data_IF_876604819011
#
_entry.id   IF_876604819011
#
_cell.length_a   1.000
_cell.length_b   1.000
_cell.length_c   1.000
_cell.angle_alpha   90.00
_cell.angle_beta   90.00
_cell.angle_gamma   90.00
#
_symmetry.space_group_name_H-M   'P 1'
#
loop_
_entity.id
_entity.type
_entity.pdbx_description
1 polymer ?
#
# COMPACT_ATOMS: atom_id res chain seq x y z
N UNK A 1 23.03 -11.71 28.37
CA UNK A 1 22.73 -10.32 29.27
C UNK A 1 23.93 -9.49 29.36
N UNK A 2 25.17 -9.70 27.75
CA UNK A 2 26.06 -8.66 28.16
C UNK A 2 25.66 -7.69 27.16
N UNK A 3 24.60 -7.78 26.34
CA UNK A 3 24.03 -6.56 25.36
C UNK A 3 23.38 -5.52 25.68
N UNK A 4 22.13 -5.91 26.51
CA UNK A 4 21.36 -5.17 27.21
C UNK A 4 22.00 -4.36 28.11
N UNK A 5 23.14 -4.44 28.71
CA UNK A 5 23.93 -3.95 29.74
C UNK A 5 24.98 -2.44 28.76
N UNK A 6 25.21 -3.04 27.90
CA UNK A 6 25.83 -1.85 26.75
C UNK A 6 24.71 -0.61 26.49
N UNK A 7 23.64 -0.91 26.29
CA UNK A 7 22.45 0.02 25.91
C UNK A 7 22.34 1.56 26.78
N UNK A 8 22.23 0.87 27.92
CA UNK A 8 22.31 1.87 29.12
C UNK A 8 23.29 3.38 29.59
N UNK A 9 24.48 2.76 28.51
CA UNK A 9 25.54 3.78 28.79
C UNK A 9 25.58 4.62 27.78
N UNK A 10 24.46 4.35 26.88
CA UNK A 10 24.58 5.28 25.48
C UNK A 10 23.31 5.86 24.82
N UNK A 11 22.71 6.74 25.71
CA UNK A 11 20.98 7.18 25.00
C UNK A 11 21.68 7.63 23.22
N UNK A 12 22.28 7.95 22.54
CA UNK A 12 22.24 7.72 21.34
C UNK A 12 22.03 6.65 20.43
N UNK A 13 22.69 5.57 21.38
CA UNK A 13 22.09 4.26 20.51
C UNK A 13 20.91 3.77 21.32
N UNK A 14 20.63 4.11 22.39
CA UNK A 14 19.13 4.07 22.66
C UNK A 14 18.30 4.26 21.78
N UNK A 15 18.40 5.38 21.39
CA UNK A 15 17.61 6.15 20.30
C UNK A 15 17.93 5.80 18.96
N UNK A 16 18.94 5.21 18.80
CA UNK A 16 19.31 4.53 17.42
C UNK A 16 18.90 3.16 16.89
N UNK A 17 17.97 2.39 18.00
CA UNK A 17 17.64 1.09 18.05
C UNK A 17 16.29 1.29 18.63
N UNK A 18 15.50 2.39 18.93
CA UNK A 18 14.05 2.82 18.71
C UNK A 18 13.84 3.40 17.50
N UNK A 19 14.41 3.99 17.11
CA UNK A 19 14.53 4.14 15.55
C UNK A 19 14.27 3.58 14.21
N UNK A 20 14.94 2.24 14.95
CA UNK A 20 15.02 1.23 13.81
C UNK A 20 14.08 0.33 13.89
N UNK A 21 13.34 0.07 15.09
CA UNK A 21 12.40 -0.74 15.20
C UNK A 21 10.90 -0.34 14.56
N UNK A 22 10.39 -1.32 13.63
CA UNK A 22 9.09 -0.61 13.20
C UNK A 22 7.47 -0.69 14.26
N UNK A 23 7.07 0.75 14.00
CA UNK A 23 5.97 0.68 14.73
C UNK A 23 5.29 -0.35 14.85
N UNK A 24 4.81 -0.29 16.19
CA UNK A 24 3.92 -1.59 16.50
C UNK A 24 2.62 -1.53 15.84
N UNK A 25 1.49 -0.38 15.42
CA UNK A 25 0.64 -0.60 14.86
C UNK A 25 0.90 -0.58 13.26
N UNK A 26 2.02 -0.20 12.45
CA UNK A 26 2.51 -0.89 11.11
C UNK A 26 2.93 -2.18 11.35
N UNK A 27 3.57 -2.77 12.33
CA UNK A 27 3.62 -3.91 12.83
C UNK A 27 2.61 -4.89 12.52
N UNK A 28 1.50 -4.71 13.42
CA UNK A 28 -0.05 -5.22 12.83
C UNK A 28 -0.62 -4.93 11.54
N UNK A 29 -0.56 -3.59 11.08
CA UNK A 29 -0.92 -3.47 9.89
C UNK A 29 -0.02 -5.03 8.95
N UNK A 30 1.45 -4.34 8.79
CA UNK A 30 2.02 -5.38 7.75
C UNK A 30 2.08 -6.93 8.11
N UNK A 31 1.60 -7.48 9.22
CA UNK A 31 1.06 -8.83 9.47
C UNK A 31 -0.07 -9.60 8.96
N UNK A 32 -1.47 -8.02 8.68
CA UNK A 32 -2.60 -8.24 8.21
C UNK A 32 -2.34 -8.42 6.83
N UNK A 33 -1.47 -7.85 6.58
CA UNK A 33 -1.29 -7.61 4.61
C UNK A 33 -0.38 -8.35 4.46
N UNK A 34 0.15 -9.40 5.17
CA UNK A 34 1.18 -10.63 5.10
C UNK A 34 -0.08 -11.63 4.46
N UNK A 35 -0.97 -12.25 5.75
CA UNK A 35 -1.87 -12.88 5.45
C UNK A 35 -2.97 -12.49 4.06
N UNK A 36 -3.37 -11.59 4.08
CA UNK A 36 -4.32 -11.12 2.61
C UNK A 36 -3.47 -11.59 1.57
N UNK A 37 -1.69 -10.77 1.47
CA UNK A 37 -0.97 -11.35 0.55
C UNK A 37 -0.54 -12.49 0.23
N UNK A 38 -1.02 -13.34 0.93
CA UNK A 38 -0.28 -15.23 0.84
C UNK A 38 -1.71 -15.12 0.41
N UNK A 39 -3.03 -15.05 0.50
CA UNK A 39 -4.54 -15.51 0.38
C UNK A 39 -4.34 -15.04 -1.24
N UNK A 40 -4.21 -14.07 -1.36
CA UNK A 40 -4.34 -13.24 -3.05
C UNK A 40 -3.32 -14.11 -3.97
N UNK A 41 -1.85 -14.25 -3.60
CA UNK A 41 -0.87 -15.06 -4.33
C UNK A 41 -1.23 -16.52 -4.84
N UNK A 42 -1.63 -17.05 -3.73
CA UNK A 42 -2.55 -18.45 -4.11
C UNK A 42 -3.52 -18.53 -5.09
N UNK A 43 -4.64 -17.09 -4.39
CA UNK A 43 -5.74 -17.77 -6.16
C UNK A 43 -4.98 -17.19 -6.90
N UNK A 44 -4.15 -15.76 -6.97
CA UNK A 44 -3.66 -15.41 -8.40
C UNK A 44 -3.11 -16.98 -9.37
N UNK A 45 -2.74 -17.94 -8.68
CA UNK A 45 -2.00 -19.38 -9.59
C UNK A 45 -3.43 -19.79 -9.85
N UNK A 46 -5.00 -19.65 -9.60
CA UNK A 46 -5.87 -20.71 -10.03
C UNK A 46 -7.26 -19.13 -10.46
N UNK A 47 -6.98 -18.80 -11.11
CA UNK A 47 -7.15 -17.47 -11.75
C UNK A 47 -8.54 -17.89 -12.27
N UNK A 48 -8.68 -19.15 -12.63
CA UNK A 48 -9.83 -20.10 -13.52
C UNK A 48 -11.23 -20.02 -12.36
N UNK A 49 -10.61 -19.78 -11.43
CA UNK A 49 -11.82 -20.31 -10.49
C UNK A 49 -12.41 -19.10 -9.98
N UNK A 50 -11.82 -17.67 -10.15
CA UNK A 50 -12.08 -16.59 -9.02
C UNK A 50 -13.33 -15.88 -9.86
N UNK A 51 -14.17 -15.87 -8.83
CA UNK A 51 -15.66 -15.14 -9.59
C UNK A 51 -15.49 -13.88 -9.30
N UNK A 52 -15.58 -13.07 -10.65
CA UNK A 52 -15.89 -11.88 -11.07
C UNK A 52 -16.94 -10.63 -11.31
N UNK A 53 -17.41 -9.77 -9.91
CA UNK A 53 -18.43 -9.01 -10.44
C UNK A 53 -17.77 -7.57 -10.96
N UNK A 54 -19.00 -6.94 -11.87
CA UNK A 54 -18.43 -6.09 -12.38
C UNK A 54 -18.74 -4.78 -11.69
N UNK A 55 -18.50 -3.77 -10.81
CA UNK A 55 -18.73 -2.53 -9.73
C UNK A 55 -19.27 -1.34 -11.33
N UNK A 56 -18.85 -1.53 -12.32
CA UNK A 56 -18.96 -0.70 -13.68
C UNK A 56 -18.38 -0.75 -14.46
N UNK A 57 -17.92 0.35 -15.48
CA UNK A 57 -17.48 0.34 -16.27
C UNK A 57 -16.13 0.04 -16.54
N UNK A 58 -15.15 -1.31 -16.94
CA UNK A 58 -13.47 -1.27 -16.29
C UNK A 58 -13.19 -1.02 -15.05
N UNK A 59 -14.28 -1.45 -14.24
CA UNK A 59 -13.89 -1.42 -12.49
C UNK A 59 -14.50 -2.91 -11.80
N UNK A 60 -13.78 -4.01 -10.88
CA UNK A 60 -14.36 -5.30 -10.94
C UNK A 60 -13.83 -5.07 -9.28
N UNK A 61 -14.81 -6.04 -9.14
CA UNK A 61 -14.57 -6.94 -7.95
C UNK A 61 -14.67 -8.55 -7.92
N UNK A 62 -13.36 -9.31 -6.81
CA UNK A 62 -13.32 -10.47 -7.08
C UNK A 62 -14.13 -10.78 -5.32
N UNK A 63 -14.43 -12.32 -5.66
CA UNK A 63 -14.76 -12.92 -3.96
C UNK A 63 -13.39 -13.08 -3.07
N UNK A 64 -12.24 -12.81 -4.16
CA UNK A 64 -10.63 -12.59 -3.29
C UNK A 64 -10.55 -11.38 -2.48
N UNK A 65 -10.78 -10.40 -3.30
CA UNK A 65 -11.12 -9.14 -2.24
C UNK A 65 -11.44 -9.13 -1.45
N UNK A 66 -13.17 -9.39 -1.63
CA UNK A 66 -13.93 -9.49 -0.19
C UNK A 66 -13.38 -10.58 1.10
N UNK A 67 -12.49 -11.43 0.45
CA UNK A 67 -11.85 -11.98 1.25
C UNK A 67 -10.82 -11.99 2.37
N UNK A 68 -10.06 -11.16 1.09
CA UNK A 68 -8.73 -10.34 1.98
C UNK A 68 -9.17 -8.99 2.93
N UNK A 69 -10.20 -7.94 2.44
CA UNK A 69 -9.73 -7.26 3.10
C UNK A 69 -10.72 -7.52 4.29
N UNK A 70 -11.62 -8.64 4.03
CA UNK A 70 -12.19 -9.43 5.51
C UNK A 70 -10.75 -9.89 6.55
N UNK A 71 -10.03 -10.45 6.22
CA UNK A 71 -9.01 -10.81 6.88
C UNK A 71 -8.05 -9.58 7.36
N UNK A 72 -8.09 -8.79 6.60
CA UNK A 72 -6.85 -7.35 7.09
C UNK A 72 -7.92 -6.64 8.34
N UNK A 73 -9.47 -6.59 8.13
CA UNK A 73 -9.99 -6.06 9.50
C UNK A 73 -10.33 -6.83 10.56
N UNK A 74 -10.43 -8.02 11.02
CA UNK A 74 -10.21 -9.00 11.21
C UNK A 74 -9.08 -8.57 12.60
N UNK A 75 -8.00 -8.62 11.13
CA UNK A 75 -6.45 -8.57 11.85
C UNK A 75 -6.42 -7.28 12.83
N UNK A 76 -6.62 -6.31 11.90
CA UNK A 76 -6.89 -4.60 12.78
C UNK A 76 -7.56 -4.48 13.75
N UNK A 77 -8.88 -5.16 13.58
CA UNK A 77 -10.26 -4.63 14.75
C UNK A 77 -9.48 -5.84 16.23
N UNK A 78 -9.29 -7.21 15.82
CA UNK A 78 -8.38 -7.79 17.12
C UNK A 78 -6.99 -6.69 18.04
N UNK A 79 -6.32 -6.50 17.05
CA UNK A 79 -6.07 -5.31 17.83
C UNK A 79 -5.99 -3.33 18.72
N UNK A 80 -6.92 -2.94 17.40
CA UNK A 80 -7.41 -1.95 17.79
C UNK A 80 -8.95 -1.68 17.61
N UNK A 81 -9.52 -2.52 18.49
CA UNK A 81 -11.27 -2.39 18.18
C UNK A 81 -12.05 -1.51 18.12
N UNK A 82 -11.41 -0.34 18.54
CA UNK A 82 -11.88 0.79 18.83
C UNK A 82 -11.76 2.07 17.73
N UNK A 83 -10.53 1.46 16.98
CA UNK A 83 -10.67 2.76 15.33
C UNK A 83 -11.65 2.43 14.44
N UNK A 84 -11.70 2.94 13.55
CA UNK A 84 -12.61 3.40 12.73
C UNK A 84 -11.72 2.53 11.39
N UNK A 85 -12.46 2.17 10.75
CA UNK A 85 -11.73 1.23 9.28
C UNK A 85 -12.88 1.70 8.68
N UNK A 86 -12.33 1.93 6.79
CA UNK A 86 -12.60 2.10 5.86
C UNK A 86 -11.93 1.17 4.65
N UNK A 87 -13.17 0.54 4.47
CA UNK A 87 -12.70 -0.65 3.37
C UNK A 87 -13.23 0.04 1.79
N UNK A 88 -11.95 -0.56 0.71
CA UNK A 88 -12.95 -0.39 -0.49
C UNK A 88 -14.08 -1.29 -0.42
N UNK A 89 -14.32 -2.13 -0.57
CA UNK A 89 -15.49 -3.37 -0.63
C UNK A 89 -16.33 -3.20 0.70
N UNK A 90 -16.27 -3.55 1.69
CA UNK A 90 -16.69 -2.73 3.17
C UNK A 90 -17.32 -1.04 3.50
N UNK A 91 -16.91 0.20 2.90
CA UNK A 91 -17.38 1.29 3.07
C UNK A 91 -16.64 1.28 4.75
N UNK A 92 -17.48 2.60 4.99
CA UNK A 92 -16.93 2.56 6.64
C UNK A 92 -17.32 1.88 7.68
N UNK A 93 -17.01 1.02 8.43
CA UNK A 93 -17.32 0.22 9.60
C UNK A 93 -16.67 1.62 10.82
N UNK A 94 -17.81 1.82 11.28
CA UNK A 94 -17.20 2.85 12.32
C UNK A 94 -17.08 2.14 13.85
N UNK A 95 -15.87 3.08 14.80
CA UNK A 95 -15.11 2.72 15.57
C UNK A 95 -15.59 3.55 16.36
N UNK A 96 -15.09 3.25 18.06
CA UNK A 96 -15.26 4.15 18.72
C UNK A 96 -14.67 5.63 18.75
N UNK A 97 -13.28 5.35 18.68
CA UNK A 97 -12.64 6.11 18.19
C UNK A 97 -12.22 6.69 16.77
N UNK A 98 -12.92 7.80 16.27
CA UNK A 98 -12.95 8.16 15.12
C UNK A 98 -11.69 9.46 14.68
N UNK A 99 -10.28 8.96 15.77
CA UNK A 99 -9.17 10.16 15.61
C UNK A 99 -8.07 9.03 14.92
N UNK A 100 -8.73 7.91 15.06
CA UNK A 100 -7.73 6.70 14.16
C UNK A 100 -8.49 6.01 12.92
N UNK A 101 -8.46 6.09 11.78
CA UNK A 101 -8.96 5.56 11.01
C UNK A 101 -7.95 4.89 9.95
N UNK A 102 -8.61 3.68 9.55
CA UNK A 102 -7.75 2.51 8.80
C UNK A 102 -8.71 3.05 7.41
N UNK A 103 -7.86 2.69 7.08
CA UNK A 103 -8.30 2.46 5.19
C UNK A 103 -7.22 1.57 4.40
N UNK A 104 -8.62 1.04 4.07
CA UNK A 104 -8.01 -0.38 3.55
C UNK A 104 -8.59 -0.61 2.11
N UNK A 105 -7.51 -0.84 0.85
CA UNK A 105 -7.38 -1.54 -0.84
C UNK A 105 -6.96 -2.99 -0.47
N UNK A 106 -8.10 -3.98 -0.53
CA UNK A 106 -7.51 -5.25 0.01
C UNK A 106 -6.73 -5.98 -1.75
N UNK A 107 -7.09 -5.26 -2.86
CA UNK A 107 -6.20 -5.40 -4.29
C UNK A 107 -6.35 -4.32 -4.90
N UNK A 108 -5.11 -3.32 -4.33
CA UNK A 108 -4.73 -1.96 -5.35
C UNK A 108 -4.18 -2.97 -6.82
N UNK A 109 -5.40 -2.94 -8.04
CA UNK A 109 -4.49 -3.65 -9.88
C UNK A 109 -5.63 -5.15 -9.65
N UNK A 110 -7.10 -4.69 -8.95
CA UNK A 110 -7.67 -5.71 -9.54
C UNK A 110 -7.96 -6.42 -11.03
N UNK A 111 -7.96 -5.23 -11.86
CA UNK A 111 -7.63 -5.64 -13.53
C UNK A 111 -6.56 -6.23 -13.81
N UNK A 112 -5.54 -5.77 -12.83
CA UNK A 112 -4.27 -7.47 -13.51
C UNK A 112 -4.29 -8.14 -12.73
N UNK A 113 -5.09 -8.32 -11.92
CA UNK A 113 -5.29 -10.04 -11.08
C UNK A 113 -6.13 -10.88 -11.97
N UNK A 114 -7.46 -10.43 -12.00
CA UNK A 114 -8.17 -10.71 -12.97
C UNK A 114 -7.40 -11.12 -14.17
N UNK A 115 -6.79 -10.69 -15.11
CA UNK A 115 -5.80 -10.92 -16.13
C UNK A 115 -4.77 -11.79 -15.92
N UNK A 116 -4.62 -12.17 -14.72
CA UNK A 116 -3.24 -12.51 -14.23
C UNK A 116 -1.80 -11.91 -14.84
N UNK A 117 -1.88 -10.48 -14.64
CA UNK A 117 -0.65 -9.52 -15.12
C UNK A 117 -0.71 -9.44 -13.16
N UNK A 118 0.91 -9.57 -12.63
CA UNK A 118 1.76 -9.87 -11.50
C UNK A 118 1.78 -8.60 -11.00
N UNK A 119 1.29 -7.79 -10.99
CA UNK A 119 1.40 -6.61 -10.86
C UNK A 119 0.17 -5.96 -10.31
N UNK A 120 0.00 -6.51 -8.94
CA UNK A 120 -1.03 -5.83 -8.10
C UNK A 120 -0.78 -5.95 -6.11
N UNK A 121 -1.68 -4.86 -5.12
CA UNK A 121 -0.88 -4.73 -4.00
C UNK A 121 -1.72 -4.74 -2.99
N UNK A 122 -1.68 -4.89 -1.73
CA UNK A 122 -2.43 -4.76 -0.34
C UNK A 122 -2.43 -3.45 0.33
N UNK A 123 -2.93 -2.79 -0.06
CA UNK A 123 -2.23 -1.08 0.35
C UNK A 123 -3.39 -1.18 1.59
N UNK A 124 -2.75 -0.71 2.87
CA UNK A 124 -3.13 0.14 4.45
C UNK A 124 -2.76 0.96 4.41
N UNK A 125 -3.46 2.22 4.83
CA UNK A 125 -3.22 3.30 5.35
C UNK A 125 -3.68 3.89 6.97
N UNK A 126 -3.54 4.77 7.74
CA UNK A 126 -3.77 4.87 9.01
C UNK A 126 -3.29 6.14 8.97
N UNK A 127 -4.76 6.88 9.44
CA UNK A 127 -5.12 8.54 9.71
C UNK A 127 -4.88 8.95 11.17
N UNK A 128 -4.52 9.56 12.09
CA UNK A 128 -4.38 10.28 13.07
C UNK A 128 -4.98 11.53 12.79
N UNK A 129 -6.40 11.84 13.34
CA UNK A 129 -6.84 13.21 13.27
C UNK A 129 -6.56 14.19 11.73
N UNK A 130 -7.04 12.84 10.81
CA UNK A 130 -7.01 13.47 9.66
C UNK A 130 -6.04 13.49 8.96
N UNK A 131 -4.68 13.25 9.64
CA UNK A 131 -3.06 13.46 8.79
C UNK A 131 -2.42 11.49 8.71
N UNK A 132 -2.21 11.16 7.76
CA UNK A 132 -1.38 10.06 7.25
C UNK A 132 -0.37 10.00 8.49
N UNK A 133 -0.51 9.02 8.97
CA UNK A 133 0.63 8.43 10.44
C UNK A 133 1.46 7.23 9.84
N UNK A 134 0.74 6.30 9.34
CA UNK A 134 1.35 5.14 8.94
C UNK A 134 0.75 4.22 8.38
N UNK A 135 1.64 3.55 7.19
CA UNK A 135 1.33 3.23 5.74
C UNK A 135 1.98 1.95 5.74
N UNK A 136 1.24 1.05 4.62
CA UNK A 136 1.90 -0.50 4.26
C UNK A 136 1.18 -0.69 3.20
N UNK A 137 2.19 -0.80 2.19
CA UNK A 137 2.02 -1.56 0.91
C UNK A 137 2.66 -2.97 0.48
N UNK A 138 2.19 -4.01 0.46
CA UNK A 138 2.47 -5.28 -0.44
C UNK A 138 2.30 -5.58 -1.15
N UNK A 139 3.35 -5.97 -1.91
CA UNK A 139 3.47 -6.92 -3.24
C UNK A 139 3.87 -8.51 -2.96
N UNK A 140 2.28 -8.87 -3.01
CA UNK A 140 2.50 -9.93 -3.19
C UNK A 140 3.78 -11.34 -3.61
N UNK A 141 3.43 -10.35 -5.22
CA UNK A 141 3.99 -11.27 -6.27
C UNK A 141 5.47 -11.05 -5.84
N UNK A 142 5.98 -9.98 -6.04
CA UNK A 142 7.57 -9.36 -5.79
C UNK A 142 8.34 -9.86 -4.21
N UNK A 143 6.91 -9.75 -3.38
CA UNK A 143 7.16 -9.96 -1.93
C UNK A 143 8.30 -8.74 -0.99
N UNK A 144 7.65 -7.52 -1.84
CA UNK A 144 8.00 -6.62 -1.52
C UNK A 144 7.10 -5.26 -0.52
N UNK A 145 8.15 -4.94 0.62
CA UNK A 145 6.97 -4.89 1.95
C UNK A 145 7.48 -3.61 2.33
N UNK A 146 6.53 -2.29 1.37
CA UNK A 146 6.99 -1.23 2.02
C UNK A 146 6.34 -0.65 2.86
N UNK A 147 6.69 -0.09 3.80
CA UNK A 147 6.33 0.89 5.21
C UNK A 147 6.66 1.97 5.71
N UNK A 148 5.97 2.46 6.35
CA UNK A 148 6.15 4.17 6.24
C UNK A 148 5.06 4.69 7.75
N UNK A 149 6.13 5.31 8.62
CA UNK A 149 5.78 5.99 9.72
C UNK A 149 6.20 7.38 9.71
N UNK A 150 5.20 8.69 10.18
CA UNK A 150 5.45 9.96 10.02
C UNK A 150 6.57 10.59 10.79
N UNK A 151 7.12 11.32 10.25
CA UNK A 151 8.81 11.55 10.97
C UNK A 151 9.57 10.36 11.05
N UNK A 152 9.81 9.20 10.70
CA UNK A 152 10.58 7.49 10.81
C UNK A 152 11.29 7.63 9.23
N UNK A 153 10.00 7.74 8.29
CA UNK A 153 10.83 7.78 6.70
C UNK A 153 9.77 6.39 6.53
N UNK A 154 10.80 6.07 4.65
CA UNK A 154 10.01 5.11 4.84
C UNK A 154 11.03 3.48 4.16
N UNK A 155 10.70 2.19 4.33
CA UNK A 155 10.99 1.25 4.41
C UNK A 155 10.64 0.21 3.28
N UNK A 156 11.74 -0.62 2.57
CA UNK A 156 11.31 -1.27 1.69
C UNK A 156 11.68 -3.08 2.25
N UNK A 157 11.52 -3.78 2.53
CA UNK A 157 12.03 -4.98 3.33
C UNK A 157 12.89 -4.70 4.52
N UNK A 158 12.43 -3.67 5.28
CA UNK A 158 12.55 -3.20 6.89
C UNK A 158 13.89 -2.60 6.43
N UNK A 159 14.56 -2.25 5.02
CA UNK A 159 15.80 -1.54 4.33
C UNK A 159 15.14 -0.17 4.18
N UNK A 160 15.98 1.43 4.58
CA UNK A 160 15.44 2.39 4.57
C UNK A 160 15.63 2.83 3.22
N UNK A 161 14.60 3.45 3.15
CA UNK A 161 14.22 4.04 0.68
C UNK A 161 14.60 5.72 1.55
N UNK A 162 14.57 6.27 0.22
CA UNK A 162 14.42 7.45 -0.06
C UNK A 162 14.42 7.95 -1.55
N UNK A 163 13.50 9.52 -1.78
CA UNK A 163 13.50 9.48 -2.74
C UNK A 163 15.01 9.74 -3.21
N UNK A 164 14.58 10.15 -4.88
CA UNK A 164 15.85 10.20 -5.55
C UNK A 164 16.65 11.66 -5.16
N UNK A 165 17.70 12.02 -5.39
CA UNK A 165 18.26 13.52 -5.87
C UNK A 165 18.44 14.38 -6.49
N UNK A 166 16.80 13.85 -7.75
CA UNK A 166 16.54 14.83 -8.85
C UNK A 166 16.19 15.96 -8.62
N UNK A 167 16.10 16.82 -9.13
CA UNK A 167 16.23 18.43 -9.24
C UNK A 167 14.66 18.75 -10.64
N UNK A 168 14.88 17.91 -11.35
CA UNK A 168 14.60 18.04 -12.76
C UNK A 168 14.82 16.87 -13.67
N UNK A 169 13.52 16.33 -14.89
CA UNK A 169 13.65 15.51 -15.45
C UNK A 169 14.81 15.22 -16.42
N UNK A 170 16.00 15.68 -15.92
CA UNK A 170 16.92 15.30 -17.13
C UNK A 170 17.94 13.62 -16.50
N UNK A 171 17.82 13.07 -17.57
CA UNK A 171 18.11 11.34 -17.00
C UNK A 171 17.23 10.57 -15.98
N UNK A 172 16.13 11.10 -15.91
CA UNK A 172 14.39 10.86 -15.13
C UNK A 172 14.00 9.80 -15.49
N UNK A 173 13.93 8.33 -15.06
CA UNK A 173 12.58 7.73 -15.56
C UNK A 173 11.20 7.92 -15.03
N UNK A 174 10.55 8.18 -15.70
CA UNK A 174 9.14 8.38 -15.31
C UNK A 174 7.94 7.10 -15.35
N UNK A 175 7.14 7.27 -14.43
CA UNK A 175 6.21 5.83 -14.60
C UNK A 175 5.13 6.44 -14.39
N UNK A 176 3.77 5.94 -15.39
CA UNK A 176 2.47 6.39 -15.52
C UNK A 176 1.18 5.04 -15.32
N UNK A 177 0.03 5.73 -15.36
CA UNK A 177 -1.03 5.25 -15.88
C UNK A 177 -1.68 6.08 -16.88
N UNK A 178 -2.48 5.16 -17.62
CA UNK A 178 -3.35 6.11 -18.61
C UNK A 178 -4.77 5.44 -17.83
N UNK A 179 -5.40 6.92 -18.64
CA UNK A 179 -6.85 7.33 -17.62
C UNK A 179 -7.73 6.31 -18.91
N UNK A 180 -8.47 5.19 -18.55
CA UNK A 180 -8.96 4.17 -19.19
C UNK A 180 -10.50 3.78 -18.61
N UNK A 181 -10.75 4.02 -17.05
CA UNK A 181 -12.47 4.55 -16.45
C UNK A 181 -12.93 5.92 -16.52
N UNK A 182 -14.39 5.91 -16.75
CA UNK A 182 -14.53 7.39 -16.22
C UNK A 182 -14.95 7.25 -15.04
N UNK A 183 -14.90 8.85 -14.41
CA UNK A 183 -14.75 9.97 -15.59
C UNK A 183 -13.09 10.59 -15.55
N UNK A 184 -12.18 9.26 -15.26
CA UNK A 184 -10.81 9.73 -16.09
C UNK A 184 -10.68 9.99 -17.41
N UNK A 185 -11.19 9.26 -18.48
CA UNK A 185 -11.36 8.99 -19.70
C UNK A 185 -11.53 10.55 -20.74
N UNK A 186 -12.17 11.52 -19.58
CA UNK A 186 -12.21 12.51 -19.83
C UNK A 186 -11.13 13.88 -19.47
N UNK A 187 -10.01 13.17 -18.88
CA UNK A 187 -8.61 13.65 -18.68
C UNK A 187 -7.46 13.49 -19.84
N UNK A 188 -8.15 13.18 -21.10
CA UNK A 188 -7.53 12.16 -22.15
C UNK A 188 -5.98 13.15 -22.74
N UNK A 189 -6.68 14.26 -22.99
CA UNK A 189 -6.19 15.54 -23.88
C UNK A 189 -5.13 16.00 -23.16
N UNK A 190 -5.53 16.58 -21.74
CA UNK A 190 -4.71 17.09 -20.97
C UNK A 190 -3.72 15.67 -20.37
N UNK A 191 -3.83 14.93 -20.43
CA UNK A 191 -2.75 13.95 -20.05
C UNK A 191 -2.01 13.38 -21.17
N UNK A 192 -2.09 13.19 -22.53
CA UNK A 192 -1.58 13.15 -23.79
C UNK A 192 -0.53 14.42 -24.16
N UNK A 193 -0.65 15.71 -23.67
CA UNK A 193 -0.11 16.36 -23.47
C UNK A 193 1.41 16.64 -22.63
N UNK A 194 0.54 16.31 -21.02
CA UNK A 194 1.74 16.30 -20.18
C UNK A 194 2.61 14.63 -20.66
N UNK A 195 2.31 13.88 -20.98
CA UNK A 195 2.88 12.32 -21.51
C UNK A 195 4.24 13.25 -22.39
N UNK A 196 3.61 13.50 -23.87
CA UNK A 196 4.34 14.44 -24.56
C UNK A 196 5.70 15.56 -23.99
N UNK A 197 5.46 16.28 -23.33
CA UNK A 197 6.15 16.97 -22.78
C UNK A 197 7.17 15.96 -21.61
N UNK A 198 6.52 15.18 -20.80
CA UNK A 198 7.84 14.41 -20.14
C UNK A 198 8.69 13.01 -21.07
N UNK A 199 7.73 13.10 -22.36
CA UNK A 199 8.90 12.56 -23.44
C UNK A 199 10.15 12.73 -23.59
N UNK A 200 9.64 14.07 -23.99
CA UNK A 200 10.80 14.97 -24.25
C UNK A 200 11.83 15.51 -23.26
N UNK A 201 11.60 15.67 -21.80
CA UNK A 201 12.60 15.88 -20.99
C UNK A 201 13.24 14.94 -19.91
N UNK A 202 12.64 13.54 -20.18
CA UNK A 202 13.17 12.50 -19.50
C UNK A 202 13.98 11.04 -20.78
N UNK A 203 14.47 10.58 -19.79
CA UNK A 203 15.17 9.30 -20.35
C UNK A 203 14.46 8.33 -20.33
N UNK A 204 13.21 8.72 -20.55
CA UNK A 204 12.08 7.78 -20.68
C UNK A 204 11.11 7.34 -19.91
N UNK A 205 9.87 6.98 -20.14
CA UNK A 205 8.81 6.58 -19.73
C UNK A 205 8.25 4.98 -19.89
N UNK A 206 7.58 4.74 -18.24
CA UNK A 206 7.05 3.26 -18.23
C UNK A 206 5.55 3.09 -17.74
N UNK A 207 4.55 2.60 -18.37
CA UNK A 207 3.64 1.28 -17.72
C UNK A 207 3.72 0.63 -17.56
N UNK A 208 3.50 0.79 -16.19
CA UNK A 208 3.75 -0.49 -15.22
C UNK A 208 2.18 -1.24 -14.63
#
# INVERSE_FOLDING_TARGET
SSKLALTYKNPRAFFMLESLAMEPMVNIALRAARKAGDMIARASERSDLIKIDEKGRNDYVTDIDHAAEKEVIYHLRKAFPEHTIIGEESGLLEGEDNDYQWIIDPIDGTTNFIHGIPHFAVSIGCTYKGKLEHAVVLDPMRREEFTASRGRGAFLNGNRIRVSGRKNFDGAIVATGIPFNSPSIDHMEPYLACLTELAEQSSGIRRL
#
